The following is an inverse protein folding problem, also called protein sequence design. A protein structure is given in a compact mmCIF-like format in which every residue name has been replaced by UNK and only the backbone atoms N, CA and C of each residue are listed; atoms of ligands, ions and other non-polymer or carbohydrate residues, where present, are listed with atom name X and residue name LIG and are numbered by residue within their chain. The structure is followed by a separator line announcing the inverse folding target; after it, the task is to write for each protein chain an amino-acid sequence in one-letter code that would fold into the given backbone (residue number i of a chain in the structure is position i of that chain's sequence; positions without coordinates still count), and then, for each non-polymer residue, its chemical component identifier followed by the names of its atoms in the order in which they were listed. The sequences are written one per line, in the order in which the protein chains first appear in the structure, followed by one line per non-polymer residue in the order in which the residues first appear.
data_IF_268483192650
#
_entry.id   IF_268483192650
#
_cell.length_a   1.000
_cell.length_b   1.000
_cell.length_c   1.000
_cell.angle_alpha   90.00
_cell.angle_beta   90.00
_cell.angle_gamma   90.00
#
_symmetry.space_group_name_H-M   'P 1'
#
loop_
_entity.id
_entity.type
_entity.pdbx_description
1 polymer ?
#
# COMPACT_ATOMS: atom_id res chain seq x y z
N UNK A 1 8.86 26.76 -12.35
CA UNK A 1 9.05 25.40 -11.82
C UNK A 1 8.19 24.05 -11.76
N UNK A 2 8.84 23.28 -12.10
CA UNK A 2 8.24 21.78 -11.90
C UNK A 2 8.24 21.73 -10.95
N UNK A 3 6.94 20.56 -10.50
CA UNK A 3 6.91 20.40 -9.28
C UNK A 3 5.86 18.54 -9.48
N UNK A 4 6.78 17.73 -9.03
CA UNK A 4 5.22 16.38 -8.92
C UNK A 4 5.29 15.88 -7.38
N UNK A 5 3.87 15.61 -7.82
CA UNK A 5 3.23 15.03 -6.25
C UNK A 5 2.64 13.62 -6.79
N UNK A 6 2.93 12.85 -5.22
CA UNK A 6 1.71 11.19 -5.53
C UNK A 6 0.36 11.39 -4.88
N UNK A 7 -0.37 11.54 -5.43
CA UNK A 7 -1.89 11.56 -5.39
C UNK A 7 -2.54 10.14 -5.37
N UNK A 8 -3.50 9.97 -4.23
CA UNK A 8 -4.45 8.99 -4.30
C UNK A 8 -6.17 9.02 -4.96
N UNK A 9 -6.41 8.78 -5.65
CA UNK A 9 -7.96 8.58 -5.87
C UNK A 9 -8.80 7.92 -5.71
N UNK A 10 -9.86 8.14 -4.28
CA UNK A 10 -10.62 7.56 -4.10
C UNK A 10 -12.09 6.65 -5.21
N UNK A 11 -11.99 7.78 -6.24
CA UNK A 11 -13.37 8.14 -7.28
C UNK A 11 -12.35 6.90 -8.23
N UNK A 12 -11.08 6.97 -8.74
CA UNK A 12 -10.41 6.10 -9.58
C UNK A 12 -9.87 4.79 -9.40
N UNK A 13 -10.03 4.95 -7.96
CA UNK A 13 -9.12 3.82 -7.23
C UNK A 13 -7.34 3.72 -7.68
N UNK A 14 -6.93 5.12 -8.37
CA UNK A 14 -5.77 4.89 -8.77
C UNK A 14 -4.65 5.42 -7.73
N UNK A 15 -3.64 5.14 -7.92
CA UNK A 15 -1.88 6.35 -7.42
C UNK A 15 -1.56 6.86 -8.83
N UNK A 16 -1.10 7.80 -8.77
CA UNK A 16 -0.82 9.01 -9.87
C UNK A 16 0.36 9.46 -9.34
N UNK A 17 1.59 9.66 -10.55
CA UNK A 17 2.61 10.71 -10.37
C UNK A 17 1.88 12.20 -11.28
N UNK A 18 1.27 13.01 -10.58
CA UNK A 18 1.07 14.28 -11.33
C UNK A 18 2.39 15.24 -11.54
N UNK A 19 2.41 15.61 -12.68
CA UNK A 19 3.60 16.56 -13.03
C UNK A 19 2.62 17.92 -12.80
N UNK A 20 3.38 19.15 -12.77
CA UNK A 20 3.23 20.08 -12.79
C UNK A 20 4.32 20.98 -13.35
N UNK A 21 3.78 22.41 -14.01
CA UNK A 21 4.79 23.32 -14.42
C UNK A 21 4.12 24.83 -14.01
N UNK A 22 4.82 25.61 -13.03
CA UNK A 22 4.22 26.86 -12.75
C UNK A 22 2.83 26.82 -12.48
N UNK A 23 2.57 25.58 -11.55
CA UNK A 23 1.12 25.58 -11.09
C UNK A 23 0.07 25.00 -12.25
N UNK A 24 0.48 25.17 -13.49
CA UNK A 24 -0.60 24.24 -14.69
C UNK A 24 -0.28 22.68 -14.35
N UNK A 25 -1.13 21.59 -14.67
CA UNK A 25 -1.38 20.36 -14.81
C UNK A 25 -0.77 20.07 -16.67
N UNK A 26 0.15 19.30 -16.34
CA UNK A 26 1.23 18.64 -17.67
C UNK A 26 0.82 17.51 -17.82
N UNK A 27 1.02 16.82 -16.93
CA UNK A 27 0.70 14.84 -17.28
C UNK A 27 0.58 14.56 -15.90
N UNK A 28 0.08 12.73 -16.03
CA UNK A 28 -0.43 12.31 -15.03
C UNK A 28 -0.11 10.71 -16.18
N UNK A 29 0.92 9.97 -14.65
CA UNK A 29 1.07 8.64 -14.77
C UNK A 29 0.29 7.86 -13.76
N UNK A 30 -0.25 6.49 -14.28
CA UNK A 30 -0.72 5.53 -13.37
C UNK A 30 0.31 5.12 -12.91
N UNK A 31 0.40 5.05 -11.82
CA UNK A 31 2.02 4.41 -10.76
C UNK A 31 1.05 3.20 -9.76
N UNK A 32 -0.40 2.56 -10.26
CA UNK A 32 -0.90 1.98 -9.03
C UNK A 32 -0.63 0.82 -8.51
N UNK A 33 0.17 0.09 -9.92
CA UNK A 33 0.93 -1.29 -9.58
C UNK A 33 1.97 -1.19 -8.52
N UNK A 34 3.06 -0.34 -9.49
CA UNK A 34 4.21 0.10 -8.84
C UNK A 34 4.81 0.28 -7.33
N UNK A 35 3.75 1.15 -6.84
CA UNK A 35 3.36 1.70 -5.68
C UNK A 35 3.08 0.42 -4.49
N UNK A 36 2.01 -0.38 -5.21
CA UNK A 36 1.63 -1.40 -4.48
C UNK A 36 2.29 -2.76 -4.26
N UNK A 37 3.21 -2.72 -5.40
CA UNK A 37 4.23 -3.93 -5.32
C UNK A 37 5.12 -3.46 -4.63
N UNK A 38 6.04 -2.38 -4.34
CA UNK A 38 7.17 -1.74 -3.49
C UNK A 38 6.39 -1.90 -1.88
N UNK A 39 5.01 -1.48 -1.64
CA UNK A 39 4.53 -1.70 -0.54
C UNK A 39 4.11 -3.31 0.29
N UNK A 40 4.25 -4.01 -0.82
CA UNK A 40 4.06 -4.99 -0.22
C UNK A 40 5.07 -6.21 -0.13
N UNK A 41 6.49 -5.36 -0.88
CA UNK A 41 7.22 -6.00 -0.57
C UNK A 41 8.10 -5.63 0.49
N UNK A 42 8.22 -4.58 0.82
CA UNK A 42 8.51 -3.84 2.41
C UNK A 42 7.73 -4.44 3.85
N UNK A 43 6.39 -4.75 3.78
CA UNK A 43 5.86 -5.59 4.52
C UNK A 43 6.71 -6.97 4.47
N UNK A 44 6.65 -7.50 3.40
CA UNK A 44 7.50 -8.98 3.52
C UNK A 44 8.75 -8.69 4.25
N UNK A 45 9.14 -7.83 4.43
CA UNK A 45 10.82 -7.11 4.72
C UNK A 45 10.60 -7.38 6.17
N UNK A 46 9.43 -5.80 6.26
CA UNK A 46 9.04 -5.69 8.19
C UNK A 46 9.28 -7.15 9.37
N UNK A 47 7.91 -7.95 8.01
CA UNK A 47 7.39 -9.44 9.15
C UNK A 47 8.03 -10.14 9.19
N UNK A 48 8.92 -10.54 8.14
CA UNK A 48 10.20 -11.76 7.77
C UNK A 48 8.71 -12.46 7.52
N UNK A 49 8.01 -12.26 6.36
CA UNK A 49 7.01 -13.27 5.24
C UNK A 49 7.76 -13.91 4.42
N UNK A 50 7.64 -15.31 4.41
CA UNK A 50 8.03 -16.00 3.51
C UNK A 50 6.83 -16.76 2.87
N UNK A 51 6.78 -17.56 1.31
CA UNK A 51 6.14 -17.33 0.13
C UNK A 51 4.92 -18.62 1.33
N UNK A 52 3.69 -18.14 0.99
CA UNK A 52 2.10 -19.18 1.80
C UNK A 52 2.10 -18.92 2.97
N UNK A 53 2.98 -17.47 3.79
CA UNK A 53 2.68 -16.95 4.84
C UNK A 53 1.16 -16.09 4.62
N UNK A 54 0.30 -15.57 5.29
CA UNK A 54 -1.02 -15.12 5.44
C UNK A 54 -1.11 -13.97 6.13
N UNK A 55 -0.93 -12.59 5.17
CA UNK A 55 -1.32 -11.17 6.09
C UNK A 55 -2.66 -10.89 6.66
N UNK A 56 -3.61 -10.91 7.45
CA UNK A 56 -4.42 -10.36 7.80
C UNK A 56 -4.72 -8.76 8.19
N UNK A 57 -5.26 -7.78 7.19
CA UNK A 57 -4.86 -6.10 7.42
C UNK A 57 -6.44 -6.37 7.77
N UNK A 58 -6.53 -5.84 9.08
CA UNK A 58 -7.92 -4.95 10.02
C UNK A 58 -8.10 -3.61 10.03
N UNK A 59 -9.80 -3.07 9.23
CA UNK A 59 -9.09 -1.58 9.32
C UNK A 59 -10.71 -1.55 10.92
N UNK A 60 -10.17 -0.87 11.46
CA UNK A 60 -10.58 -0.64 13.33
C UNK A 60 -11.51 0.64 12.75
N UNK A 61 -12.72 0.84 12.74
CA UNK A 61 -13.84 1.94 12.66
C UNK A 61 -13.44 3.36 13.17
N UNK A 62 -12.46 3.18 14.22
CA UNK A 62 -12.44 4.70 14.67
C UNK A 62 -10.74 5.12 14.59
N UNK A 63 -10.58 5.48 13.46
CA UNK A 63 -9.09 6.18 13.45
C UNK A 63 -8.81 7.02 12.46
N UNK A 64 -8.86 8.11 12.67
CA UNK A 64 -8.94 9.81 11.95
C UNK A 64 -7.78 9.55 11.50
N UNK A 65 -6.64 9.46 12.57
CA UNK A 65 -5.23 9.20 11.22
C UNK A 65 -4.64 8.43 11.62
N UNK A 66 -4.08 7.72 11.02
CA UNK A 66 -2.65 6.45 10.96
C UNK A 66 -3.59 5.37 11.44
N UNK A 67 -4.22 4.41 10.33
CA UNK A 67 -4.01 3.12 10.76
C UNK A 67 -3.34 2.01 11.28
N UNK A 68 -3.37 2.22 12.40
CA UNK A 68 -2.65 0.34 13.23
C UNK A 68 -2.78 -1.01 12.28
N UNK A 69 -1.71 -0.76 11.84
CA UNK A 69 -1.93 -2.41 11.28
C UNK A 69 -1.98 -3.54 12.44
N UNK A 70 -2.43 -4.45 12.98
CA UNK A 70 -2.80 -5.24 14.06
C UNK A 70 -2.51 -5.90 13.23
N UNK A 71 -1.56 -6.82 13.04
CA UNK A 71 -1.36 -8.51 12.19
C UNK A 71 -1.29 -10.01 13.67
N UNK A 72 -1.65 -10.79 12.73
CA UNK A 72 -1.65 -11.99 13.72
C UNK A 72 -1.28 -13.09 12.76
N UNK A 73 -0.62 -13.50 13.65
CA UNK A 73 0.53 -14.67 12.81
C UNK A 73 -0.48 -16.34 12.79
N UNK A 74 -1.15 -16.86 11.91
CA UNK A 74 -1.72 -17.54 12.68
C UNK A 74 -0.93 -18.87 12.24
N UNK A 75 -0.47 -19.56 12.73
CA UNK A 75 0.27 -20.95 12.81
C UNK A 75 -0.46 -22.16 12.03
N UNK A 76 -0.39 -22.36 10.90
CA UNK A 76 -1.28 -24.06 10.62
C UNK A 76 -0.65 -24.39 11.47
N UNK A 77 -1.69 -25.32 12.37
CA UNK A 77 -1.29 -26.93 13.14
C UNK A 77 -1.43 -28.21 11.78
N UNK A 78 -0.11 -28.37 11.53
CA UNK A 78 0.35 -29.47 11.06
C UNK A 78 -0.38 -30.61 11.88
N UNK A 79 -1.17 -31.31 11.88
CA UNK A 79 -2.22 -32.41 12.43
C UNK A 79 -1.34 -33.32 11.96
N UNK A 80 -0.28 -34.01 13.00
CA UNK A 80 0.02 -35.32 13.09
C UNK A 80 -0.78 -36.74 12.97
N UNK A 81 -1.11 -37.05 11.84
CA UNK A 81 -1.24 -38.30 11.60
C UNK A 81 0.08 -39.48 11.02
#
# INVERSE_FOLDING_TARGET
MKTSTIEYSKQTTKITLNTYDDGFFLSEIDITDVVLTLALEKLYDDYGLEQGDELHIRKKKSLGSVTKIELMKSRKNEDKK
#
